data_IF_721675389565
#
_entry.id   IF_721675389565
#
_cell.length_a   1.000
_cell.length_b   1.000
_cell.length_c   1.000
_cell.angle_alpha   90.00
_cell.angle_beta   90.00
_cell.angle_gamma   90.00
#
_symmetry.space_group_name_H-M   'P 1'
#
loop_
_entity.id
_entity.type
_entity.pdbx_description
1 polymer ?
#
# COMPACT_ATOMS: atom_id res chain seq x y z
N UNK A 1 -20.64 -4.74 -1.34
CA UNK A 1 -19.45 -4.96 -1.31
C UNK A 1 -18.64 -4.10 0.04
N UNK A 2 -18.24 -4.78 0.74
CA UNK A 2 -17.16 -4.01 2.08
C UNK A 2 -16.28 -3.84 1.64
N UNK A 3 -15.22 -3.04 0.98
CA UNK A 3 -14.26 -2.40 0.20
C UNK A 3 -13.83 -1.48 1.09
N UNK A 4 -12.33 -1.31 1.49
CA UNK A 4 -12.42 -0.26 2.46
C UNK A 4 -10.64 -0.05 1.76
N UNK A 5 -9.93 1.43 1.78
CA UNK A 5 -8.59 1.96 1.29
C UNK A 5 -8.11 3.01 2.67
N UNK A 6 -6.85 2.40 2.29
CA UNK A 6 -5.87 3.25 3.29
C UNK A 6 -4.65 3.62 2.26
N UNK A 7 -3.88 4.40 2.47
CA UNK A 7 -2.91 4.74 1.70
C UNK A 7 -1.64 5.11 2.40
N UNK A 8 -0.28 4.08 2.44
CA UNK A 8 1.14 3.71 3.34
C UNK A 8 1.90 4.03 2.18
N UNK A 9 3.07 4.11 3.30
CA UNK A 9 4.53 4.05 2.76
C UNK A 9 4.96 3.14 3.54
N UNK A 10 5.41 1.82 2.36
CA UNK A 10 6.03 0.69 2.85
C UNK A 10 7.46 1.03 3.82
N UNK A 11 7.44 0.64 4.84
CA UNK A 11 8.24 0.98 5.80
C UNK A 11 9.76 0.65 5.10
N UNK A 12 10.02 -0.49 4.47
CA UNK A 12 11.30 -0.85 4.10
C UNK A 12 11.89 -0.24 2.47
N UNK A 13 10.90 -0.07 1.95
CA UNK A 13 11.18 0.81 0.19
C UNK A 13 10.90 2.13 0.39
N UNK A 14 9.97 3.14 1.14
CA UNK A 14 9.21 4.21 1.10
C UNK A 14 8.57 4.40 -0.48
N UNK A 15 7.92 3.22 -0.81
CA UNK A 15 7.31 3.22 -1.84
C UNK A 15 5.62 3.66 -1.16
N UNK A 16 5.32 4.59 -1.77
CA UNK A 16 3.66 4.63 -1.82
C UNK A 16 3.32 3.52 -2.20
N UNK A 17 2.15 3.00 -1.25
CA UNK A 17 1.12 1.52 -1.69
C UNK A 17 -0.17 2.29 -1.12
N UNK A 18 -1.15 1.62 -1.51
CA UNK A 18 -2.38 1.56 -1.48
C UNK A 18 -2.60 0.32 -0.90
N UNK A 19 -3.76 0.24 -0.02
CA UNK A 19 -4.47 -1.09 0.93
C UNK A 19 -5.24 -1.49 0.44
N UNK A 20 -5.85 -2.15 0.55
CA UNK A 20 -7.26 -2.62 -0.41
C UNK A 20 -7.80 -3.81 0.84
N UNK A 21 -8.74 -3.25 1.63
CA UNK A 21 -9.38 -4.44 2.59
C UNK A 21 -10.56 -4.96 2.12
N UNK A 22 -10.77 -6.25 1.58
CA UNK A 22 -12.17 -6.84 1.29
C UNK A 22 -12.60 -7.30 2.09
N UNK A 23 -13.61 -6.89 3.05
CA UNK A 23 -14.13 -7.80 4.48
C UNK A 23 -15.01 -8.63 3.56
N UNK A 24 -15.57 -8.63 2.60
CA UNK A 24 -16.89 -9.38 2.29
C UNK A 24 -15.65 -10.78 1.71
N UNK A 25 -14.95 -10.80 1.08
CA UNK A 25 -13.93 -11.74 0.55
C UNK A 25 -12.97 -12.10 1.46
N UNK A 26 -12.61 -11.85 2.70
CA UNK A 26 -11.70 -11.49 3.30
C UNK A 26 -10.18 -12.06 3.21
N UNK A 27 -9.66 -10.74 2.50
CA UNK A 27 -8.67 -10.54 1.88
C UNK A 27 -7.84 -8.98 2.03
N UNK A 28 -6.86 -9.01 2.32
CA UNK A 28 -6.10 -7.73 2.32
C UNK A 28 -5.22 -8.07 0.72
N UNK A 29 -5.01 -6.75 0.07
CA UNK A 29 -3.94 -6.70 -1.08
C UNK A 29 -3.87 -5.18 -1.16
N UNK A 30 -2.67 -5.59 -2.11
CA UNK A 30 -1.12 -3.67 -2.16
C UNK A 30 -1.83 -3.47 -3.45
N UNK A 31 -1.76 -2.16 -3.73
CA UNK A 31 -1.41 -1.43 -5.04
C UNK A 31 -0.35 -0.67 -4.95
N UNK A 32 0.27 0.22 -6.12
CA UNK A 32 1.46 1.16 -6.10
C UNK A 32 0.67 1.88 -6.22
N UNK A 33 0.76 3.07 -5.58
CA UNK A 33 -0.06 4.60 -5.68
C UNK A 33 0.40 4.90 -6.88
N UNK A 34 -0.04 5.15 -8.41
CA UNK A 34 0.78 5.00 -9.46
C UNK A 34 0.79 6.61 -9.63
N UNK A 35 -0.61 7.26 -9.45
CA UNK A 35 -0.79 8.68 -9.04
C UNK A 35 0.30 9.65 -8.67
N UNK A 36 0.41 9.03 -7.25
CA UNK A 36 1.27 9.48 -6.05
C UNK A 36 2.81 9.34 -6.30
N UNK A 37 3.33 8.40 -7.00
CA UNK A 37 4.48 7.56 -7.71
C UNK A 37 5.06 8.47 -8.92
N UNK A 38 4.13 8.56 -9.49
CA UNK A 38 4.41 9.41 -10.92
C UNK A 38 4.96 11.36 -10.79
N UNK A 39 4.34 11.99 -9.35
CA UNK A 39 4.33 13.01 -9.02
C UNK A 39 5.68 12.79 -8.60
N UNK A 40 5.90 11.98 -7.56
CA UNK A 40 7.60 11.84 -7.24
C UNK A 40 8.55 11.52 -8.04
N UNK A 41 8.30 10.63 -8.89
CA UNK A 41 9.37 10.33 -10.62
C UNK A 41 9.63 11.98 -10.91
N UNK A 42 8.64 12.94 -10.97
CA UNK A 42 9.21 13.72 -12.23
C UNK A 42 9.25 15.16 -10.78
N UNK A 43 9.55 15.21 -10.06
CA UNK A 43 9.87 15.92 -8.35
C UNK A 43 11.39 15.59 -8.63
N UNK A 44 11.73 14.19 -9.00
CA UNK A 44 12.93 13.51 -8.32
C UNK A 44 13.97 13.43 -9.69
N UNK A 45 13.37 13.82 -11.03
CA UNK A 45 14.00 14.57 -12.01
C UNK A 45 15.68 14.81 -11.54
N UNK A 46 16.43 14.07 -12.59
CA UNK A 46 17.52 14.75 -12.47
C UNK A 46 18.64 14.82 -11.13
N UNK A 47 17.72 14.07 -9.99
CA UNK A 47 18.04 13.52 -8.66
C UNK A 47 19.10 12.28 -8.84
N UNK A 48 20.11 12.41 -8.27
CA UNK A 48 20.93 11.20 -7.99
C UNK A 48 19.98 9.63 -7.23
N UNK A 49 18.64 10.46 -6.60
CA UNK A 49 18.00 9.54 -5.82
C UNK A 49 17.11 8.60 -6.81
N UNK A 50 16.63 9.14 -7.86
CA UNK A 50 15.88 8.51 -9.14
C UNK A 50 15.78 6.98 -9.35
N UNK A 51 17.26 6.79 -9.66
CA UNK A 51 17.70 5.33 -9.84
C UNK A 51 17.04 4.64 -8.68
N UNK A 52 17.75 4.88 -7.11
CA UNK A 52 17.18 4.17 -6.24
C UNK A 52 15.95 3.76 -6.08
N UNK A 53 14.73 5.07 -6.66
CA UNK A 53 13.79 5.30 -5.99
C UNK A 53 13.13 4.21 -7.43
N UNK A 54 13.08 3.59 -8.54
CA UNK A 54 12.75 2.85 -9.27
C UNK A 54 12.96 1.79 -8.96
N UNK A 55 14.13 1.23 -8.17
CA UNK A 55 14.46 0.50 -8.31
C UNK A 55 13.66 -0.64 -6.68
N UNK A 56 13.51 0.61 -5.67
CA UNK A 56 12.11 0.18 -4.88
C UNK A 56 11.38 0.05 -4.79
N UNK A 57 11.02 0.74 -5.92
CA UNK A 57 8.84 0.40 -6.33
C UNK A 57 9.21 -0.76 -7.48
N UNK A 58 10.35 -1.18 -8.17
CA UNK A 58 10.32 -2.90 -8.40
C UNK A 58 10.28 -3.87 -7.27
N UNK A 59 10.90 -3.82 -6.11
CA UNK A 59 11.08 -4.80 -5.09
C UNK A 59 9.63 -4.60 -4.39
N UNK A 60 8.88 -3.64 -4.46
CA UNK A 60 7.41 -3.43 -3.88
C UNK A 60 6.50 -3.89 -4.38
N UNK A 61 6.69 -4.26 -6.13
CA UNK A 61 5.85 -5.13 -6.99
C UNK A 61 5.27 -6.43 -6.20
N UNK A 62 6.35 -7.20 -5.57
CA UNK A 62 6.41 -8.38 -5.45
C UNK A 62 4.80 -8.68 -4.28
N UNK A 63 4.69 -7.43 -3.17
CA UNK A 63 3.50 -7.17 -1.81
C UNK A 63 2.32 -7.29 -2.99
N UNK A 64 2.42 -6.62 -3.65
CA UNK A 64 1.36 -6.18 -4.68
C UNK A 64 0.72 -7.35 -5.91
N UNK A 65 1.06 -8.61 -5.86
CA UNK A 65 0.97 -9.01 -6.65
C UNK A 65 0.18 -10.64 -6.18
N UNK A 66 0.24 -10.46 -4.29
CA UNK A 66 -0.59 -11.55 -3.44
C UNK A 66 -1.77 -10.93 -2.37
N UNK A 67 -2.46 -12.13 -2.88
CA UNK A 67 -3.42 -11.70 -2.07
C UNK A 67 -3.43 -12.20 -0.28
N UNK A 68 -3.48 -11.59 0.73
CA UNK A 68 -3.41 -11.96 2.03
C UNK A 68 -4.70 -12.42 3.04
N UNK A 69 -5.10 -13.09 3.19
CA UNK A 69 -6.08 -13.76 4.06
C UNK A 69 -6.03 -12.88 5.40
N UNK A 70 -7.41 -12.03 5.29
CA UNK A 70 -7.97 -11.45 6.76
C UNK A 70 -9.40 -11.18 6.99
N UNK A 71 -10.17 -11.81 7.72
CA UNK A 71 -11.32 -11.71 8.26
C UNK A 71 -11.56 -10.20 8.75
N UNK A 72 -11.02 -9.75 9.39
CA UNK A 72 -11.22 -8.83 10.36
C UNK A 72 -10.23 -7.01 10.17
N UNK A 73 -10.77 -6.07 10.63
CA UNK A 73 -9.94 -5.09 10.66
C UNK A 73 -8.71 -5.30 11.53
N UNK A 74 -9.00 -6.29 12.71
CA UNK A 74 -8.17 -6.58 14.04
C UNK A 74 -7.00 -7.39 13.29
N UNK A 75 -7.52 -8.15 12.01
CA UNK A 75 -6.41 -8.98 11.81
C UNK A 75 -5.54 -8.31 10.43
N UNK A 76 -6.16 -7.15 9.59
CA UNK A 76 -5.64 -6.27 9.04
C UNK A 76 -4.43 -5.21 9.81
N UNK A 77 -4.48 -4.56 10.78
CA UNK A 77 -3.86 -4.05 11.52
C UNK A 77 -2.46 -4.45 12.28
N UNK A 78 -3.24 -5.79 12.74
CA UNK A 78 -1.85 -6.75 13.16
C UNK A 78 -1.17 -7.68 11.72
N UNK A 79 -1.81 -7.65 10.82
CA UNK A 79 -0.52 -7.84 9.61
C UNK A 79 -0.05 -6.77 9.33
N UNK A 80 -0.62 -5.58 8.81
CA UNK A 80 0.20 -4.29 8.83
C UNK A 80 1.33 -4.08 9.61
N UNK A 81 1.27 -4.35 10.72
CA UNK A 81 2.14 -4.20 12.22
C UNK A 81 3.10 -5.28 12.06
N UNK A 82 3.19 -6.30 11.28
CA UNK A 82 4.44 -7.15 11.34
C UNK A 82 5.27 -6.56 10.21
N UNK A 83 4.87 -5.74 8.82
CA UNK A 83 5.36 -5.26 7.95
C UNK A 83 6.07 -3.66 8.35
N UNK A 84 4.95 -3.29 9.49
CA UNK A 84 6.42 -2.44 10.33
C UNK A 84 5.43 -1.11 10.22
N UNK A 85 4.21 -1.11 9.35
CA UNK A 85 3.03 -0.05 9.52
C UNK A 85 2.53 0.26 10.72
N UNK A 86 2.42 1.27 11.73
CA UNK A 86 1.76 1.94 12.64
C UNK A 86 0.36 1.87 12.60
N UNK A 87 -0.58 1.75 13.56
CA UNK A 87 -2.57 2.08 13.37
C UNK A 87 -2.38 3.46 13.01
N UNK A 88 -1.57 3.96 14.14
CA UNK A 88 -1.61 5.12 13.82
C UNK A 88 -1.66 6.11 12.50
N UNK A 89 -0.77 5.72 12.06
CA UNK A 89 -0.42 5.89 10.73
C UNK A 89 -1.84 5.51 9.59
N UNK A 90 -2.88 4.80 9.65
CA UNK A 90 -3.47 4.27 8.72
C UNK A 90 -4.95 5.01 9.10
N UNK A 91 -5.36 5.59 7.90
CA UNK A 91 -6.84 6.16 7.85
C UNK A 91 -7.68 5.22 6.49
N UNK A 92 -8.12 4.04 7.13
CA UNK A 92 -9.49 3.49 5.91
C UNK A 92 -10.42 4.35 5.42
N UNK A 93 -10.69 4.77 4.46
CA UNK A 93 -12.21 5.11 3.62
C UNK A 93 -12.56 4.06 2.94
N UNK A 94 -14.07 3.94 3.69
CA UNK A 94 -14.60 3.28 2.49
C UNK A 94 -15.15 2.95 1.19
N UNK A 95 -15.78 2.32 0.53
CA UNK A 95 -15.11 2.24 -0.89
C UNK A 95 -16.98 1.98 -1.24
N UNK A 96 -17.41 2.59 -1.90
CA UNK A 96 -19.10 2.76 -2.95
C UNK A 96 -18.70 1.97 -4.16
N UNK A 97 -18.50 0.70 -4.18
CA UNK A 97 -18.74 0.43 -5.71
C UNK A 97 -20.32 -0.03 -5.69
N UNK A 98 -21.16 0.85 -6.92
CA UNK A 98 -21.75 0.21 -6.91
C UNK A 98 -22.28 -0.90 -8.76
#
# INVERSE_FOLDING_TARGET
MNLYKAHIVHPSTQVPLIVYFNESDGHVTFEKDQELLNVLIELTEGLPSKERFIKNMELASNICQTQYPVSSFKEVYEFLATLGVKKNDLSFQQLFVH
#
